data_IF_453260632338
#
_entry.id   IF_453260632338
#
_cell.length_a   1.000
_cell.length_b   1.000
_cell.length_c   1.000
_cell.angle_alpha   90.00
_cell.angle_beta   90.00
_cell.angle_gamma   90.00
#
_symmetry.space_group_name_H-M   'P 1'
#
loop_
_entity.id
_entity.type
_entity.pdbx_description
1 polymer ?
#
# COMPACT_ATOMS: atom_id res chain seq x y z
N UNK A 1 -40.79 -7.19 -17.84
CA UNK A 1 -41.86 -6.18 -17.01
C UNK A 1 -40.87 -5.34 -16.43
N UNK A 2 -40.72 -3.65 -16.52
CA UNK A 2 -39.42 -3.24 -16.11
C UNK A 2 -39.65 -2.57 -14.69
N UNK A 3 -38.69 -3.25 -14.12
CA UNK A 3 -38.39 -2.93 -12.83
C UNK A 3 -38.05 -0.95 -12.78
N UNK A 4 -38.61 -0.23 -13.86
CA UNK A 4 -37.91 0.98 -13.87
C UNK A 4 -38.90 2.11 -13.53
N UNK A 5 -40.30 1.45 -12.96
CA UNK A 5 -41.49 2.75 -12.79
C UNK A 5 -42.02 2.51 -11.49
N UNK A 6 -41.26 2.09 -10.28
CA UNK A 6 -41.91 2.65 -9.27
C UNK A 6 -41.25 3.61 -8.32
N UNK A 7 -41.38 4.91 -8.32
CA UNK A 7 -41.23 5.85 -8.04
C UNK A 7 -41.95 6.22 -6.64
N UNK A 8 -41.56 5.41 -5.50
CA UNK A 8 -41.88 6.37 -4.59
C UNK A 8 -40.56 6.99 -4.07
N UNK A 9 -40.69 8.38 -3.33
CA UNK A 9 -39.51 8.94 -2.76
C UNK A 9 -39.18 8.33 -1.24
N UNK A 10 -38.21 6.98 -1.86
CA UNK A 10 -37.68 6.46 -0.24
C UNK A 10 -37.17 7.68 0.60
N UNK A 11 -36.78 8.15 1.23
CA UNK A 11 -35.74 8.80 2.17
C UNK A 11 -34.54 8.92 1.86
N UNK A 12 -34.37 7.36 1.40
CA UNK A 12 -32.86 6.46 1.49
C UNK A 12 -32.38 6.51 0.43
N UNK A 13 -31.00 6.27 -0.06
CA UNK A 13 -31.24 6.12 -1.28
C UNK A 13 -29.59 5.15 -0.56
N UNK A 14 -29.19 4.01 -1.91
CA UNK A 14 -28.31 3.07 -1.39
C UNK A 14 -27.47 2.79 -2.53
N UNK A 15 -25.98 2.61 -1.45
CA UNK A 15 -25.28 2.42 -3.07
C UNK A 15 -24.77 0.68 -3.04
N UNK A 16 -24.85 0.14 -4.41
CA UNK A 16 -24.40 -1.06 -4.73
C UNK A 16 -23.05 -1.05 -5.24
N UNK A 17 -22.15 -2.38 -5.54
CA UNK A 17 -21.49 -2.10 -6.27
C UNK A 17 -21.64 -2.60 -7.75
N UNK A 18 -21.22 -2.12 -8.46
CA UNK A 18 -21.19 -2.51 -9.83
C UNK A 18 -21.11 -3.96 -10.52
N UNK A 19 -19.88 -3.89 -10.03
CA UNK A 19 -19.22 -5.49 -10.42
C UNK A 19 -20.39 -6.59 -9.40
N UNK A 20 -20.55 -6.04 -8.37
CA UNK A 20 -22.16 -7.19 -7.92
C UNK A 20 -23.07 -7.20 -8.35
N UNK A 21 -23.34 -6.12 -8.86
CA UNK A 21 -24.78 -6.19 -9.61
C UNK A 21 -24.49 -6.61 -11.25
N UNK A 22 -23.24 -6.81 -11.84
CA UNK A 22 -22.91 -7.49 -13.27
C UNK A 22 -22.96 -8.59 -12.84
N UNK A 23 -22.35 -9.19 -12.19
CA UNK A 23 -22.62 -10.58 -11.21
C UNK A 23 -23.87 -11.23 -11.18
N UNK A 24 -24.83 -10.56 -10.51
CA UNK A 24 -26.60 -10.81 -10.26
C UNK A 24 -26.97 -10.60 -11.47
N UNK A 25 -26.27 -9.84 -12.70
CA UNK A 25 -27.57 -9.96 -14.02
C UNK A 25 -26.92 -11.15 -14.60
N UNK A 26 -25.37 -11.48 -14.38
CA UNK A 26 -24.62 -13.12 -15.58
C UNK A 26 -25.04 -13.84 -15.09
N UNK A 27 -24.97 -14.44 -13.62
CA UNK A 27 -24.88 -15.72 -12.72
C UNK A 27 -26.15 -15.95 -12.11
N UNK A 28 -26.21 -17.50 -12.47
CA UNK A 28 -27.31 -18.34 -11.88
C UNK A 28 -27.29 -17.77 -10.20
N UNK A 29 -26.16 -17.84 -9.40
CA UNK A 29 -26.08 -17.33 -8.26
C UNK A 29 -24.80 -16.19 -8.14
N UNK A 30 -25.20 -15.26 -7.55
CA UNK A 30 -23.95 -14.51 -7.81
C UNK A 30 -23.57 -13.87 -6.16
N UNK A 31 -23.89 -15.00 -5.13
CA UNK A 31 -23.31 -14.69 -3.71
C UNK A 31 -24.13 -13.62 -2.85
N UNK A 32 -23.63 -13.25 -2.07
CA UNK A 32 -23.57 -12.08 -1.14
C UNK A 32 -23.49 -10.84 -1.95
N UNK A 33 -24.66 -9.95 -1.23
CA UNK A 33 -23.93 -8.78 -1.87
C UNK A 33 -22.59 -8.23 -1.38
N UNK A 34 -21.39 -7.69 -1.81
CA UNK A 34 -20.12 -7.30 -1.16
C UNK A 34 -20.15 -5.71 -1.97
N UNK A 35 -19.73 -5.04 -0.97
CA UNK A 35 -19.55 -3.67 -1.62
C UNK A 35 -18.14 -3.18 -1.49
N UNK A 36 -17.21 -3.68 -1.22
CA UNK A 36 -15.74 -4.17 -0.47
C UNK A 36 -14.98 -3.45 -1.86
N UNK A 37 -15.51 -3.53 -3.25
CA UNK A 37 -14.88 -2.66 -4.42
C UNK A 37 -14.40 -1.97 -4.32
N UNK A 38 -15.36 -0.70 -3.71
CA UNK A 38 -15.40 0.36 -3.50
C UNK A 38 -15.04 1.08 -2.18
N UNK A 39 -15.40 0.00 -1.47
CA UNK A 39 -14.89 0.71 0.38
C UNK A 39 -13.55 0.22 0.60
N UNK A 40 -13.13 1.21 1.58
CA UNK A 40 -11.67 0.62 2.51
C UNK A 40 -12.16 -0.72 3.64
N UNK A 41 -11.61 -0.93 4.34
CA UNK A 41 -11.58 -1.93 5.56
C UNK A 41 -12.87 -0.92 6.54
N UNK A 42 -12.20 0.61 6.62
CA UNK A 42 -12.52 1.61 7.54
C UNK A 42 -14.10 2.13 7.23
N UNK A 43 -14.77 1.46 6.05
CA UNK A 43 -16.21 1.46 6.09
C UNK A 43 -16.28 3.07 4.81
N UNK A 44 -15.13 3.85 4.11
CA UNK A 44 -15.22 4.71 3.48
C UNK A 44 -14.70 4.27 1.95
N UNK A 45 -14.61 5.62 1.21
CA UNK A 45 -13.95 5.36 -0.15
C UNK A 45 -12.66 5.72 -0.13
N UNK A 46 -11.78 4.51 -0.84
CA UNK A 46 -10.29 4.99 -0.44
C UNK A 46 -9.89 5.91 -1.40
N UNK A 47 -9.11 7.24 -0.73
CA UNK A 47 -9.04 8.29 -1.20
C UNK A 47 -8.36 8.31 -2.63
N UNK A 48 -7.67 6.85 -3.24
CA UNK A 48 -6.99 7.01 -4.90
C UNK A 48 -8.48 6.57 -5.81
N UNK A 49 -9.97 6.18 -4.42
CA UNK A 49 -10.80 5.81 -5.60
C UNK A 49 -11.73 6.85 -5.99
N UNK A 50 -11.66 7.53 -5.25
CA UNK A 50 -12.84 8.90 -5.19
C UNK A 50 -12.74 9.73 -6.68
N UNK A 51 -12.04 10.13 -7.47
CA UNK A 51 -12.46 10.18 -8.47
C UNK A 51 -13.02 9.27 -9.59
N UNK A 52 -13.13 8.25 -9.36
CA UNK A 52 -13.77 7.45 -10.12
C UNK A 52 -15.42 6.74 -9.23
N UNK A 53 -15.51 7.15 -8.01
CA UNK A 53 -16.60 6.14 -7.48
C UNK A 53 -17.53 6.09 -8.25
N UNK A 54 -18.04 7.07 -9.37
CA UNK A 54 -19.21 6.61 -9.91
C UNK A 54 -19.25 5.61 -10.79
N UNK A 55 -18.22 5.61 -11.22
CA UNK A 55 -17.83 4.23 -12.04
C UNK A 55 -17.87 2.79 -11.63
N UNK A 56 -18.02 3.01 -9.97
CA UNK A 56 -17.87 1.83 -9.02
C UNK A 56 -19.10 1.30 -8.50
N UNK A 57 -20.06 2.13 -8.53
CA UNK A 57 -21.71 2.19 -7.66
C UNK A 57 -22.39 2.42 -8.74
N UNK A 58 -24.04 1.86 -7.91
CA UNK A 58 -24.78 2.27 -8.91
C UNK A 58 -26.01 2.49 -7.78
N UNK A 59 -27.23 3.94 -7.94
CA UNK A 59 -27.47 3.88 -6.68
C UNK A 59 -29.02 3.10 -6.87
N UNK A 60 -29.29 2.82 -5.56
CA UNK A 60 -30.74 2.27 -5.49
C UNK A 60 -31.55 2.28 -4.90
N UNK A 61 -33.08 2.87 -5.04
CA UNK A 61 -34.14 2.78 -4.41
C UNK A 61 -34.21 1.95 -2.78
N UNK A 62 -34.50 2.33 -1.59
CA UNK A 62 -34.68 1.73 -0.58
C UNK A 62 -35.41 0.16 -0.80
N UNK A 63 -36.15 0.57 -2.04
CA UNK A 63 -37.25 -1.30 -1.67
C UNK A 63 -36.30 -2.21 -2.30
N UNK A 64 -35.83 -1.83 -3.19
CA UNK A 64 -35.19 -3.05 -4.69
C UNK A 64 -34.14 -3.11 -3.27
N UNK A 65 -33.28 -1.43 -2.68
CA UNK A 65 -32.00 -2.44 -1.82
C UNK A 65 -32.55 -3.50 -0.95
N UNK A 66 -33.43 -3.33 -0.19
CA UNK A 66 -33.74 -4.05 0.90
C UNK A 66 -34.39 -5.70 0.49
N UNK A 67 -35.16 -5.21 -1.17
CA UNK A 67 -35.68 -7.11 -1.50
C UNK A 67 -33.88 -7.66 -2.32
N UNK A 68 -33.21 -6.92 -2.38
CA UNK A 68 -32.09 -7.48 -2.59
C UNK A 68 -31.51 -7.91 -1.73
N UNK A 69 -31.61 -7.13 -0.48
CA UNK A 69 -30.87 -7.94 0.61
C UNK A 69 -30.95 -8.61 1.26
N UNK A 70 -32.82 -8.58 1.32
CA UNK A 70 -33.46 -9.91 1.82
C UNK A 70 -33.46 -11.29 1.22
N UNK A 71 -32.97 -11.19 -0.22
CA UNK A 71 -32.70 -12.29 -0.64
C UNK A 71 -31.21 -12.74 -0.80
N UNK A 72 -30.48 -12.27 -0.50
CA UNK A 72 -29.02 -12.50 -1.03
C UNK A 72 -27.82 -11.99 0.48
N UNK A 73 -28.41 -11.58 1.35
CA UNK A 73 -27.51 -11.02 2.51
C UNK A 73 -26.38 -10.11 2.24
N UNK A 74 -25.07 -10.14 2.77
CA UNK A 74 -23.52 -9.95 2.29
C UNK A 74 -23.42 -8.26 3.19
N UNK A 75 -23.10 -7.75 2.51
CA UNK A 75 -22.80 -6.08 3.35
C UNK A 75 -21.26 -5.10 2.66
N UNK A 76 -20.98 -4.51 3.08
CA UNK A 76 -21.97 -3.74 4.49
C UNK A 76 -22.72 -2.94 3.56
N UNK A 77 -23.95 -2.18 4.11
CA UNK A 77 -25.14 -1.68 3.55
C UNK A 77 -24.82 -0.12 2.97
N UNK A 78 -24.49 0.63 2.61
CA UNK A 78 -24.12 1.90 1.92
C UNK A 78 -25.41 3.37 1.99
N UNK A 79 -25.47 3.82 2.63
CA UNK A 79 -26.62 4.92 2.37
C UNK A 79 -25.47 6.25 2.14
N UNK A 80 -24.53 6.14 2.40
CA UNK A 80 -23.75 7.94 2.67
C UNK A 80 -22.01 7.11 2.07
N UNK A 81 -21.95 8.14 1.33
CA UNK A 81 -20.46 7.88 0.30
C UNK A 81 -19.03 9.22 1.15
N UNK A 82 -18.80 8.70 1.47
CA UNK A 82 -17.58 9.51 2.24
C UNK A 82 -16.10 9.31 1.93
N UNK A 83 -15.21 9.81 1.80
CA UNK A 83 -13.83 9.66 1.61
C UNK A 83 -12.94 9.09 3.11
N UNK A 84 -12.75 8.14 3.27
CA UNK A 84 -11.92 7.55 4.08
C UNK A 84 -10.85 8.57 4.95
N UNK A 85 -10.88 8.91 6.16
CA UNK A 85 -10.04 10.16 6.60
C UNK A 85 -9.25 9.18 7.08
N UNK A 86 -9.02 7.74 7.72
CA UNK A 86 -8.07 7.24 7.85
C UNK A 86 -7.19 6.98 7.01
N UNK A 87 -7.60 6.37 6.09
CA UNK A 87 -6.87 5.52 4.31
C UNK A 87 -6.10 7.07 4.08
N UNK A 88 -6.32 8.23 3.86
CA UNK A 88 -5.73 9.64 3.85
C UNK A 88 -5.02 9.64 4.77
N UNK A 89 -4.83 10.06 6.54
CA UNK A 89 -4.01 10.14 7.33
C UNK A 89 -2.68 8.93 6.61
N UNK A 90 -3.04 7.48 6.26
CA UNK A 90 -1.75 6.70 6.26
C UNK A 90 -0.94 6.98 5.42
N UNK A 91 -1.77 7.26 3.95
CA UNK A 91 -1.09 8.02 2.70
C UNK A 91 -0.21 8.65 2.92
N UNK A 92 -0.80 9.88 3.64
CA UNK A 92 -0.04 11.25 3.63
C UNK A 92 1.29 10.90 4.68
N UNK A 93 1.20 10.22 6.07
CA UNK A 93 1.84 9.29 6.81
C UNK A 93 3.04 8.33 6.08
N UNK A 94 2.57 7.69 5.32
CA UNK A 94 4.02 7.27 4.59
C UNK A 94 4.37 7.90 3.05
N UNK A 95 3.94 8.73 2.43
CA UNK A 95 4.65 10.04 1.35
C UNK A 95 5.66 10.70 2.41
N UNK A 96 5.45 11.00 3.80
CA UNK A 96 6.01 11.55 4.78
C UNK A 96 7.17 10.69 5.05
N UNK A 97 7.10 9.50 5.77
CA UNK A 97 8.38 8.74 5.81
C UNK A 97 9.08 8.25 4.50
N UNK A 98 8.42 8.05 3.10
CA UNK A 98 9.42 8.10 2.00
C UNK A 98 10.13 9.19 1.90
N UNK A 99 9.32 10.28 1.93
CA UNK A 99 10.82 11.39 1.47
C UNK A 99 11.57 12.12 2.39
N UNK A 100 11.26 11.61 3.97
CA UNK A 100 12.17 11.63 4.87
C UNK A 100 13.32 10.81 5.11
N UNK A 101 13.08 9.91 4.35
CA UNK A 101 13.67 8.51 4.05
C UNK A 101 15.05 9.02 3.22
N UNK A 102 14.84 9.05 1.83
CA UNK A 102 15.33 9.71 0.89
C UNK A 102 16.17 11.33 0.61
N UNK A 103 15.58 11.73 1.74
CA UNK A 103 16.16 13.32 1.99
C UNK A 103 17.36 13.17 2.98
N UNK A 104 16.92 12.16 4.16
CA UNK A 104 18.27 12.33 4.62
C UNK A 104 19.27 11.19 4.52
N UNK A 105 19.19 10.29 3.54
CA UNK A 105 19.77 9.33 2.87
C UNK A 105 20.86 10.00 1.39
N UNK A 106 20.16 11.30 0.81
CA UNK A 106 20.97 12.07 0.15
C UNK A 106 21.48 13.00 0.82
N UNK A 107 21.25 13.51 1.63
CA UNK A 107 22.11 14.29 2.69
C UNK A 107 23.33 13.74 2.88
N UNK A 108 23.58 12.23 3.92
CA UNK A 108 24.48 11.60 3.98
C UNK A 108 24.93 10.98 3.09
N UNK A 109 25.40 10.39 1.57
CA UNK A 109 25.50 10.48 0.83
C UNK A 109 26.27 11.11 -0.10
N UNK A 110 25.92 12.21 0.15
CA UNK A 110 26.63 13.49 -0.57
C UNK A 110 27.77 13.87 0.65
N UNK A 111 27.68 14.09 1.95
CA UNK A 111 28.78 13.75 3.05
C UNK A 111 29.51 13.43 2.33
N UNK A 112 29.72 11.96 2.07
CA UNK A 112 30.20 10.87 2.65
C UNK A 112 31.25 10.77 1.09
N UNK A 113 30.68 11.19 -0.21
CA UNK A 113 31.18 11.49 -1.61
C UNK A 113 32.16 13.05 -1.48
N UNK A 114 32.41 14.17 -0.68
CA UNK A 114 32.74 14.64 -0.20
C UNK A 114 33.95 14.56 0.60
N UNK A 115 34.22 13.77 1.25
CA UNK A 115 34.85 12.74 2.47
C UNK A 115 36.51 12.44 1.34
N UNK A 116 37.78 13.70 1.29
CA UNK A 116 38.93 12.43 0.63
C UNK A 116 39.37 11.40 1.11
N UNK A 117 39.53 10.98 2.45
CA UNK A 117 39.41 9.69 2.78
C UNK A 117 39.02 8.79 4.02
N UNK A 118 37.94 8.51 3.60
CA UNK A 118 36.91 8.15 4.19
C UNK A 118 37.70 6.54 5.63
N UNK A 119 37.96 6.99 6.50
CA UNK A 119 37.81 5.84 7.68
C UNK A 119 37.60 4.04 7.69
N UNK A 120 36.30 4.29 7.78
CA UNK A 120 35.50 3.34 8.24
C UNK A 120 34.46 2.91 7.28
N UNK A 121 34.05 2.19 6.18
CA UNK A 121 33.37 1.60 5.48
C UNK A 121 32.48 0.58 5.61
N UNK A 122 31.04 0.44 5.32
CA UNK A 122 30.35 -0.41 5.60
C UNK A 122 29.50 -0.93 3.94
N UNK A 123 29.69 -2.25 3.74
CA UNK A 123 29.29 -2.50 2.76
C UNK A 123 27.48 -2.83 2.83
N UNK A 124 26.58 -2.68 2.04
CA UNK A 124 25.16 -2.94 1.86
C UNK A 124 24.80 -3.70 0.57
N UNK A 125 23.96 -4.80 1.00
CA UNK A 125 23.49 -5.53 -0.44
C UNK A 125 22.55 -4.89 -1.19
N UNK A 126 22.93 -4.67 -2.88
CA UNK A 126 22.35 -4.44 -3.62
C UNK A 126 21.38 -4.81 -4.07
N UNK A 127 20.73 -6.03 -3.69
CA UNK A 127 19.88 -6.31 -3.87
C UNK A 127 18.53 -5.78 -2.16
N UNK A 128 18.78 -5.64 -1.46
CA UNK A 128 17.95 -4.86 -0.15
C UNK A 128 18.04 -3.61 -0.73
N UNK A 129 19.01 -2.89 -1.35
CA UNK A 129 19.23 -1.26 -1.19
C UNK A 129 18.19 -0.79 -2.47
N UNK A 130 17.91 -1.72 -3.76
CA UNK A 130 16.86 -1.72 -4.97
C UNK A 130 15.42 -2.02 -4.42
N UNK A 131 15.30 -2.97 -3.32
CA UNK A 131 14.00 -3.01 -2.70
C UNK A 131 13.58 -1.37 -1.86
N UNK A 132 14.84 -1.33 -1.37
CA UNK A 132 14.95 0.47 -0.23
C UNK A 132 14.68 1.61 -1.28
N UNK A 133 15.34 1.23 -2.51
CA UNK A 133 14.97 2.51 -3.67
C UNK A 133 13.71 2.51 -3.91
N UNK A 134 13.07 1.60 -4.63
CA UNK A 134 11.58 1.25 -4.55
C UNK A 134 10.45 1.61 -3.64
N UNK A 135 10.77 1.55 -2.58
CA UNK A 135 10.01 2.07 -1.69
C UNK A 135 9.45 3.31 -1.29
N UNK A 136 11.52 3.75 -1.20
CA UNK A 136 11.25 5.20 -1.04
C UNK A 136 10.73 6.18 -2.13
N UNK A 137 10.97 5.45 -3.45
CA UNK A 137 10.33 5.97 -4.84
C UNK A 137 9.07 6.03 -5.11
N UNK A 138 8.62 5.52 -4.31
CA UNK A 138 7.18 4.74 -4.01
C UNK A 138 6.42 3.74 -5.51
N UNK A 139 7.76 2.92 -6.28
CA UNK A 139 7.55 1.90 -6.68
C UNK A 139 6.32 0.58 -6.36
N UNK A 140 7.11 0.27 -5.26
CA UNK A 140 6.73 -0.26 -3.96
C UNK A 140 5.80 -0.01 -3.04
N UNK A 141 4.98 -0.31 -2.53
CA UNK A 141 4.36 0.22 -1.06
C UNK A 141 4.76 -0.68 0.11
N UNK A 142 5.70 -1.63 0.15
CA UNK A 142 6.06 -2.57 1.22
C UNK A 142 7.55 -2.30 0.84
N UNK A 143 7.99 -1.61 2.43
CA UNK A 143 9.48 -1.19 2.93
C UNK A 143 10.44 -2.85 2.95
N UNK A 144 11.65 -2.33 2.87
CA UNK A 144 12.12 -3.54 2.04
C UNK A 144 12.71 -4.91 3.51
N UNK A 145 12.08 -4.46 4.09
CA UNK A 145 12.22 -5.71 5.35
C UNK A 145 13.74 -5.30 6.09
N UNK A 146 14.17 -6.02 7.05
CA UNK A 146 15.73 -5.73 7.81
C UNK A 146 16.81 -6.25 6.66
N UNK A 147 17.77 -5.42 6.78
CA UNK A 147 18.98 -5.62 5.91
C UNK A 147 19.77 -7.06 6.13
N UNK A 148 19.92 -7.50 5.13
CA UNK A 148 19.79 -8.71 4.29
C UNK A 148 21.56 -8.75 3.88
N UNK A 149 22.52 -9.17 4.26
CA UNK A 149 23.72 -9.39 3.55
C UNK A 149 24.52 -10.93 3.53
N UNK A 150 23.60 -11.26 4.23
CA UNK A 150 24.10 -12.83 3.98
C UNK A 150 24.52 -13.51 2.12
N UNK A 151 23.91 -12.50 1.36
CA UNK A 151 24.37 -12.59 -0.31
C UNK A 151 25.96 -12.09 -0.42
N UNK A 152 26.23 -11.21 -0.07
CA UNK A 152 27.44 -10.37 -0.03
C UNK A 152 28.79 -10.99 1.52
N UNK A 153 28.34 -11.17 2.04
CA UNK A 153 29.39 -11.49 3.51
C UNK A 153 29.31 -13.16 3.76
N UNK A 154 30.65 -13.25 4.17
CA UNK A 154 31.43 -14.62 4.34
C UNK A 154 31.74 -14.99 5.97
N UNK A 155 31.50 -15.51 6.36
CA UNK A 155 32.10 -15.72 7.94
C UNK A 155 33.55 -16.68 7.76
N UNK A 156 34.50 -16.38 8.46
CA UNK A 156 35.96 -17.03 8.18
C UNK A 156 35.90 -17.71 9.58
N UNK A 157 36.69 -18.59 9.50
CA UNK A 157 36.57 -18.94 10.78
C UNK A 157 37.41 -18.68 12.12
N UNK A 158 37.40 -17.01 12.27
CA UNK A 158 38.07 -16.32 13.32
C UNK A 158 36.70 -15.65 13.58
N UNK A 159 35.52 -15.71 12.93
CA UNK A 159 34.60 -15.15 13.42
C UNK A 159 34.31 -13.52 12.56
N UNK A 160 35.32 -13.06 11.65
CA UNK A 160 35.36 -12.19 11.11
C UNK A 160 34.64 -12.20 9.74
N UNK A 161 33.50 -10.95 9.34
CA UNK A 161 33.07 -11.26 8.09
C UNK A 161 33.91 -10.42 7.42
N UNK A 162 33.90 -11.15 5.92
CA UNK A 162 34.75 -10.48 4.64
C UNK A 162 33.63 -10.55 3.47
N UNK A 163 33.54 -9.40 2.98
CA UNK A 163 32.83 -9.66 1.27
C UNK A 163 32.89 -10.80 0.55
N UNK A 164 32.13 -11.21 -0.20
CA UNK A 164 32.27 -12.31 -1.21
C UNK A 164 32.78 -12.05 -2.01
N UNK A 165 33.85 -12.73 -3.31
CA UNK A 165 34.42 -12.23 -4.14
C UNK A 165 32.80 -11.87 -5.44
N UNK A 166 32.80 -10.83 -5.89
CA UNK A 166 31.95 -10.50 -7.07
C UNK A 166 30.47 -10.55 -6.62
N UNK A 167 30.45 -10.07 -5.11
CA UNK A 167 29.50 -9.89 -4.35
C UNK A 167 28.81 -8.61 -5.26
N UNK A 168 27.53 -8.46 -5.28
CA UNK A 168 26.84 -7.02 -5.95
C UNK A 168 26.35 -6.28 -4.30
N UNK A 169 27.41 -5.14 -4.07
CA UNK A 169 26.98 -4.63 -2.83
C UNK A 169 27.44 -3.20 -3.29
N UNK A 170 27.22 -2.26 -2.61
CA UNK A 170 27.04 -0.91 -2.32
C UNK A 170 28.26 -0.70 -1.28
N UNK A 171 29.07 0.46 -1.52
CA UNK A 171 29.48 1.25 -0.06
C UNK A 171 28.96 2.31 0.73
N UNK A 172 29.17 2.55 1.92
CA UNK A 172 27.95 3.82 2.72
C UNK A 172 28.85 3.81 3.59
N UNK A 173 28.90 5.49 4.49
CA UNK A 173 29.08 5.68 5.30
C UNK A 173 28.68 5.00 6.70
N UNK A 174 29.27 5.26 8.04
CA UNK A 174 29.04 4.50 8.98
C UNK A 174 27.82 5.03 9.31
N UNK A 175 27.46 6.48 9.00
CA UNK A 175 26.57 7.22 9.61
C UNK A 175 25.05 6.62 8.86
N UNK A 176 25.33 6.43 7.46
CA UNK A 176 24.43 5.74 6.75
C UNK A 176 24.20 4.79 7.41
N UNK A 177 24.83 3.60 7.60
CA UNK A 177 24.75 2.65 7.95
C UNK A 177 23.93 2.54 9.69
N UNK A 178 24.82 3.35 10.27
CA UNK A 178 23.55 3.52 11.46
C UNK A 178 22.02 3.96 11.29
N UNK A 179 21.98 5.49 10.31
CA UNK A 179 21.07 5.30 10.03
C UNK A 179 19.86 4.29 9.27
N UNK A 180 20.40 3.75 8.19
CA UNK A 180 19.51 2.61 7.54
C UNK A 180 19.41 1.25 8.76
N UNK A 181 20.54 1.22 9.49
CA UNK A 181 20.29 -0.15 10.86
C UNK A 181 18.87 0.20 11.51
N UNK A 182 19.29 1.31 11.88
CA UNK A 182 18.39 1.96 12.92
C UNK A 182 16.83 1.91 12.54
N UNK A 183 16.68 2.36 11.23
CA UNK A 183 14.91 1.80 10.70
C UNK A 183 14.70 0.63 10.50
N UNK A 184 15.18 -0.32 9.94
CA UNK A 184 15.15 -1.63 8.97
C UNK A 184 15.64 -2.74 10.35
N UNK A 185 16.76 -2.49 11.08
CA UNK A 185 17.36 -4.02 11.81
C UNK A 185 17.85 -4.39 10.77
N UNK A 186 18.05 -5.69 10.78
CA UNK A 186 19.25 -6.60 9.99
C UNK A 186 20.78 -6.14 10.98
N UNK A 187 21.71 -7.10 9.40
CA UNK A 187 23.57 -7.10 9.47
C UNK A 187 23.66 -7.66 8.47
#
# INVERSE_FOLDING_TARGET
VSLATMKEPGLLQFYISREWLNKFNTFTEPGPISNHTFLCSHGGIPPNKYHYIDDLVVILPQNVWEYLYNRFGGGPAVNHLYVCSVCQVEIEALAKRRKMEIDTFIKLNKAFQAEECPSVIFCISMQWFREWEAFVKGKDNEPPGPIDNTKIAVAKGSGHMQVKQGADYGQISEETWIYLSTLYGGG
#
